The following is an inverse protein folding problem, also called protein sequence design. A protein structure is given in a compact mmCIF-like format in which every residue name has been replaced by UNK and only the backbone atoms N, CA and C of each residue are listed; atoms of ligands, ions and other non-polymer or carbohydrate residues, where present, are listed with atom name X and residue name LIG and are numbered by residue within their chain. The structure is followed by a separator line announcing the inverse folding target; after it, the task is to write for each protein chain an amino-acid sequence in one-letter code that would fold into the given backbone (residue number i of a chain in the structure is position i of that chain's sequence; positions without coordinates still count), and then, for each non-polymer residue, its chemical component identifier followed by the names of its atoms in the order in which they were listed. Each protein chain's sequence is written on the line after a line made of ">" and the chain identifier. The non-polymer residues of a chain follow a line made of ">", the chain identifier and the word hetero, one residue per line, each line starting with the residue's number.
data_IF_219761257584
#
_entry.id   IF_219761257584
#
_cell.length_a   1.000
_cell.length_b   1.000
_cell.length_c   1.000
_cell.angle_alpha   90.00
_cell.angle_beta   90.00
_cell.angle_gamma   90.00
#
_symmetry.space_group_name_H-M   'P 1'
#
loop_
_entity.id
_entity.type
_entity.pdbx_description
1 polymer ?
#
# COMPACT_ATOMS: atom_id res chain seq x y z
N UNK A 1 18.28 -16.29 15.31
CA UNK A 1 17.21 -16.31 14.03
C UNK A 1 17.62 -15.23 13.28
N UNK A 2 18.36 -15.61 11.65
CA UNK A 2 18.78 -14.95 10.87
C UNK A 2 17.52 -14.25 9.78
N UNK A 3 16.75 -12.49 10.16
CA UNK A 3 15.73 -11.89 9.79
C UNK A 3 16.55 -11.40 8.51
N UNK A 4 16.06 -12.14 7.08
CA UNK A 4 16.43 -11.29 5.85
C UNK A 4 15.56 -10.39 5.27
N UNK A 5 15.89 -8.87 5.11
CA UNK A 5 15.00 -7.97 4.80
C UNK A 5 15.30 -7.86 3.39
N UNK A 6 14.04 -7.92 2.74
CA UNK A 6 13.91 -7.68 1.15
C UNK A 6 14.65 -6.57 1.05
N UNK A 7 15.59 -6.91 -0.59
CA UNK A 7 16.40 -6.37 -1.32
C UNK A 7 16.14 -5.86 -2.71
N UNK A 8 14.78 -5.64 -2.87
CA UNK A 8 14.18 -5.75 -3.91
C UNK A 8 13.63 -4.07 -4.13
N UNK A 9 14.05 -3.40 -4.88
CA UNK A 9 13.24 -1.96 -5.13
C UNK A 9 11.73 -1.77 -5.15
N UNK A 10 10.96 -1.05 -5.06
CA UNK A 10 9.38 -0.83 -4.78
C UNK A 10 8.99 -0.67 -6.67
N UNK A 11 8.12 -1.47 -6.72
CA UNK A 11 7.92 -0.87 -8.09
C UNK A 11 6.75 0.54 -8.65
N UNK A 12 7.17 1.30 -9.30
CA UNK A 12 6.37 2.46 -9.39
C UNK A 12 5.35 1.99 -10.31
N UNK A 13 4.07 2.37 -9.71
CA UNK A 13 2.69 1.82 -10.19
C UNK A 13 2.06 3.27 -10.83
N UNK A 14 1.85 3.28 -11.82
CA UNK A 14 1.54 4.73 -12.68
C UNK A 14 0.83 4.08 -14.23
N UNK A 15 -0.34 5.01 -14.30
CA UNK A 15 -0.41 4.76 -15.54
C UNK A 15 -1.72 6.77 -15.81
N UNK A 16 -1.37 6.57 -17.39
CA UNK A 16 -2.10 7.37 -18.05
C UNK A 16 -3.47 7.88 -17.76
N UNK A 17 -4.13 9.00 -17.69
CA UNK A 17 -5.48 9.65 -17.66
C UNK A 17 -5.95 10.71 -19.08
N UNK A 18 -6.68 11.17 -19.31
CA UNK A 18 -7.58 11.95 -20.07
C UNK A 18 -8.51 12.43 -19.39
N UNK A 19 -8.77 12.88 -18.06
CA UNK A 19 -9.54 13.61 -16.82
C UNK A 19 -9.09 14.24 -16.73
N UNK A 20 -9.52 15.48 -16.41
CA UNK A 20 -9.21 16.94 -16.01
C UNK A 20 -8.91 16.32 -14.10
N UNK A 21 -7.63 16.96 -13.19
CA UNK A 21 -6.83 16.31 -11.98
C UNK A 21 -7.67 16.61 -11.09
N UNK A 22 -9.04 17.55 -11.21
CA UNK A 22 -9.57 17.78 -10.20
C UNK A 22 -10.83 16.36 -10.15
N UNK A 23 -11.38 15.91 -11.17
CA UNK A 23 -11.99 15.00 -11.84
C UNK A 23 -11.43 13.50 -11.42
N UNK A 24 -10.34 13.15 -11.65
CA UNK A 24 -9.70 11.99 -11.64
C UNK A 24 -9.33 12.23 -9.82
N UNK A 25 -8.95 13.10 -9.01
CA UNK A 25 -8.84 13.37 -7.48
C UNK A 25 -10.66 12.88 -6.72
N UNK A 26 -11.22 13.44 -7.45
CA UNK A 26 -13.12 13.07 -7.24
C UNK A 26 -13.28 11.58 -7.42
N UNK A 27 -12.63 11.08 -7.89
CA UNK A 27 -12.91 9.67 -8.68
C UNK A 27 -12.23 8.71 -8.09
N UNK A 28 -11.24 9.24 -7.58
CA UNK A 28 -9.98 8.38 -6.48
C UNK A 28 -10.21 8.64 -5.13
N UNK A 29 -10.66 9.96 -4.57
CA UNK A 29 -11.07 9.74 -3.49
C UNK A 29 -12.58 8.93 -2.81
N UNK A 30 -13.42 9.11 -3.92
CA UNK A 30 -14.26 8.05 -4.07
C UNK A 30 -14.40 6.66 -3.85
N UNK A 31 -13.31 6.21 -4.99
CA UNK A 31 -12.97 4.72 -4.95
C UNK A 31 -12.11 4.34 -3.74
N UNK A 32 -11.46 5.44 -2.88
CA UNK A 32 -10.54 5.17 -1.71
C UNK A 32 -11.55 4.60 -0.13
N UNK A 33 -12.66 5.69 -0.43
CA UNK A 33 -13.94 5.63 0.97
C UNK A 33 -14.76 4.10 0.27
N UNK A 34 -15.01 4.00 -1.16
CA UNK A 34 -15.85 2.39 -0.94
C UNK A 34 -14.90 1.74 -1.25
N UNK A 35 -13.76 1.40 -0.56
CA UNK A 35 -12.32 0.17 -0.48
C UNK A 35 -12.21 0.35 1.04
N UNK A 36 -12.92 1.68 2.02
CA UNK A 36 -12.90 1.88 3.29
C UNK A 36 -11.93 1.77 3.77
N UNK A 37 -11.15 2.80 3.05
CA UNK A 37 -9.87 3.34 3.66
C UNK A 37 -10.42 5.05 4.04
N UNK A 38 -9.73 5.56 4.98
CA UNK A 38 -10.33 6.92 6.12
C UNK A 38 -8.95 7.89 4.77
N UNK A 39 -9.56 9.00 4.58
CA UNK A 39 -8.60 10.10 3.95
C UNK A 39 -8.12 10.88 4.95
N UNK A 40 -6.99 10.66 5.11
CA UNK A 40 -5.81 11.76 5.80
C UNK A 40 -5.52 13.29 5.68
N UNK A 41 -5.08 12.95 4.41
CA UNK A 41 -4.64 14.15 3.59
C UNK A 41 -5.62 14.02 1.94
N UNK A 42 -5.52 15.61 1.96
CA UNK A 42 -6.59 15.32 0.73
C UNK A 42 -6.34 16.92 -0.04
N UNK A 43 -5.42 17.32 -0.62
CA UNK A 43 -4.70 18.63 -1.36
C UNK A 43 -5.06 18.33 -2.98
N UNK A 44 -6.07 19.04 -3.45
CA UNK A 44 -6.82 19.32 -5.01
C UNK A 44 -5.30 20.22 -5.60
N UNK A 45 -4.64 21.29 -5.12
CA UNK A 45 -4.14 22.12 -6.03
C UNK A 45 -3.07 21.20 -5.88
N UNK A 46 -2.16 20.43 -5.16
CA UNK A 46 -1.19 20.14 -5.06
C UNK A 46 -1.43 18.41 -6.13
N UNK A 47 -2.54 17.85 -6.06
CA UNK A 47 -2.77 16.95 -6.61
C UNK A 47 -2.27 15.50 -6.21
N UNK A 48 -2.67 15.47 -4.92
CA UNK A 48 -2.58 14.50 -3.91
C UNK A 48 -3.99 14.16 -2.80
N UNK A 49 -4.14 12.65 -2.33
CA UNK A 49 -4.73 11.99 -1.67
C UNK A 49 -3.97 11.02 -0.95
N UNK A 50 -3.71 11.25 0.26
CA UNK A 50 -2.76 10.27 1.31
C UNK A 50 -4.17 9.71 2.24
N UNK A 51 -3.90 8.08 2.45
CA UNK A 51 -4.89 7.66 3.28
C UNK A 51 -4.25 7.45 5.17
N UNK A 52 -5.00 7.21 5.69
CA UNK A 52 -4.79 6.83 7.00
C UNK A 52 -4.30 5.44 6.70
N UNK A 53 -3.28 4.56 7.84
CA UNK A 53 -2.94 3.17 7.96
C UNK A 53 -4.63 2.70 8.05
N UNK A 54 -4.40 1.07 7.23
CA UNK A 54 -5.64 0.29 7.32
C UNK A 54 -5.01 -0.97 8.02
N UNK A 55 -5.74 -1.83 8.44
CA UNK A 55 -6.09 -3.34 8.55
C UNK A 55 -5.74 -3.95 7.10
N UNK A 56 -4.75 -4.37 6.87
CA UNK A 56 -4.93 -5.22 5.32
C UNK A 56 -4.33 -6.58 5.65
N UNK A 57 -4.61 -7.23 5.80
CA UNK A 57 -3.71 -8.89 5.63
C UNK A 57 -3.05 -8.64 4.29
N UNK A 58 -1.84 -8.73 4.21
CA UNK A 58 -1.14 -8.74 2.85
C UNK A 58 -0.67 -10.20 3.06
N UNK A 59 -0.31 -10.56 1.38
CA UNK A 59 0.06 -12.14 0.99
C UNK A 59 1.64 -11.88 0.37
N UNK A 60 2.09 -12.75 0.76
CA UNK A 60 3.54 -12.53 -0.30
C UNK A 60 3.44 -12.30 -2.07
N UNK A 61 2.13 -12.47 -2.42
CA UNK A 61 2.35 -11.95 -3.98
C UNK A 61 1.96 -10.80 -3.11
N UNK A 62 1.37 -9.75 -2.74
CA UNK A 62 1.27 -8.49 -2.75
C UNK A 62 2.36 -7.60 -2.07
N UNK A 63 2.70 -8.24 -1.04
CA UNK A 63 4.69 -7.42 -0.47
C UNK A 63 5.63 -8.56 -0.22
N UNK A 64 6.42 -8.08 0.28
CA UNK A 64 7.84 -8.65 0.35
C UNK A 64 8.41 -8.08 1.79
N UNK A 65 7.75 -9.10 2.90
CA UNK A 65 8.05 -8.40 4.51
C UNK A 65 9.42 -9.16 4.76
N UNK A 66 10.53 -9.37 3.84
CA UNK A 66 11.59 -10.97 4.43
C UNK A 66 11.12 -12.09 4.70
N UNK A 67 11.92 -12.93 5.30
CA UNK A 67 11.84 -14.22 5.92
C UNK A 67 12.59 -14.88 7.02
N UNK A 68 12.07 -15.90 7.65
CA UNK A 68 12.66 -16.20 8.50
C UNK A 68 12.99 -18.00 8.51
N UNK A 69 13.99 -18.86 8.28
CA UNK A 69 14.36 -19.60 8.02
C UNK A 69 13.57 -20.40 6.66
N UNK A 70 13.74 -19.76 5.23
CA UNK A 70 12.92 -20.08 4.52
C UNK A 70 11.38 -19.62 4.50
N UNK A 71 10.45 -19.01 5.53
CA UNK A 71 8.99 -18.80 5.25
C UNK A 71 8.84 -17.29 5.85
N UNK A 72 7.74 -17.34 4.87
CA UNK A 72 7.45 -16.05 4.55
C UNK A 72 6.94 -15.32 5.96
N UNK A 73 7.36 -14.13 6.44
CA UNK A 73 6.38 -13.80 7.68
C UNK A 73 5.12 -13.12 7.39
N UNK A 74 4.26 -13.24 6.11
CA UNK A 74 2.84 -13.14 5.70
C UNK A 74 2.19 -14.07 5.49
N UNK A 75 3.27 -15.11 5.79
CA UNK A 75 1.85 -16.51 5.93
C UNK A 75 1.82 -17.02 7.12
N UNK A 76 2.70 -16.26 7.77
CA UNK A 76 2.03 -17.06 9.25
C UNK A 76 0.84 -15.84 9.53
N UNK A 77 0.47 -16.63 10.84
CA UNK A 77 -1.25 -15.51 11.23
C UNK A 77 -0.23 -14.53 12.36
N UNK A 78 0.45 -14.69 12.88
CA UNK A 78 1.21 -13.89 14.17
C UNK A 78 2.16 -12.84 13.24
N UNK A 79 1.84 -11.96 12.25
CA UNK A 79 1.67 -10.87 11.46
C UNK A 79 0.83 -10.04 11.10
N UNK A 80 0.56 -9.13 11.80
CA UNK A 80 -0.61 -7.79 11.40
C UNK A 80 0.57 -6.44 11.05
N UNK A 81 -0.27 -6.71 9.89
CA UNK A 81 -0.12 -6.16 8.28
C UNK A 81 -1.35 -4.33 8.29
N UNK A 82 -0.78 -3.19 8.28
CA UNK A 82 -1.15 -2.56 7.91
C UNK A 82 -0.63 -1.70 6.55
N UNK A 83 -1.64 -0.86 5.66
CA UNK A 83 -1.37 -0.11 4.67
C UNK A 83 -2.25 0.91 4.16
N UNK A 84 -1.12 2.13 4.40
CA UNK A 84 -2.31 3.37 3.65
C UNK A 84 -1.52 3.44 2.15
N UNK A 85 -2.33 4.13 1.80
CA UNK A 85 -2.19 4.55 -0.11
C UNK A 85 -1.91 6.13 -0.09
N UNK A 86 -1.31 6.30 -1.27
CA UNK A 86 -0.45 7.92 -1.58
C UNK A 86 -1.00 7.46 -3.51
N UNK A 87 -2.00 8.37 -3.62
CA UNK A 87 -2.25 9.20 -4.67
C UNK A 87 -1.77 10.71 -5.15
N UNK A 88 -0.98 10.66 -6.25
CA UNK A 88 -0.26 11.63 -6.82
C UNK A 88 -1.27 11.94 -8.28
N UNK A 89 -1.59 12.48 -8.45
CA UNK A 89 -2.51 12.84 -9.93
C UNK A 89 -1.94 14.25 -10.23
N UNK A 90 -1.48 14.20 -12.06
CA UNK A 90 -1.00 15.17 -13.10
C UNK A 90 -1.82 15.11 -13.63
N UNK A 91 -1.57 16.47 -14.74
CA UNK A 91 -2.67 16.75 -16.14
C UNK A 91 -2.62 15.04 -16.92
N UNK A 92 -1.42 14.85 -16.79
CA UNK A 92 -1.40 13.15 -17.95
C UNK A 92 -1.47 11.71 -16.88
N UNK A 93 -0.83 12.04 -15.99
CA UNK A 93 -0.35 10.77 -14.93
C UNK A 93 -1.06 10.84 -13.81
N UNK A 94 -1.60 9.56 -13.54
CA UNK A 94 -1.83 8.78 -12.04
C UNK A 94 -1.05 7.83 -11.48
N UNK A 95 -0.30 8.42 -10.38
CA UNK A 95 0.56 7.50 -9.31
C UNK A 95 -0.18 7.08 -8.52
N UNK A 96 0.42 5.62 -7.94
CA UNK A 96 -0.57 5.39 -6.38
C UNK A 96 1.19 4.38 -6.06
N UNK A 97 1.35 5.21 -4.35
CA UNK A 97 1.94 4.35 -4.01
C UNK A 97 1.62 4.01 -2.53
N UNK A 98 2.18 2.35 -1.72
CA UNK A 98 1.93 2.53 -0.49
C UNK A 98 2.75 2.65 0.99
N UNK A 99 2.57 2.94 1.67
CA UNK A 99 3.45 2.67 2.75
C UNK A 99 2.73 1.62 3.84
N UNK A 100 3.89 0.64 3.97
CA UNK A 100 3.40 -0.68 4.89
C UNK A 100 3.99 -0.78 5.80
N UNK A 101 3.04 -1.16 6.68
CA UNK A 101 3.15 -1.24 8.18
C UNK A 101 3.01 -2.96 8.79
N UNK A 102 3.95 -3.77 9.07
CA UNK A 102 3.76 -4.56 10.00
C UNK A 102 4.69 -5.11 11.13
N UNK A 103 3.52 -5.43 12.29
CA UNK A 103 4.12 -5.75 13.36
C UNK A 103 4.08 -7.67 13.27
N UNK A 104 5.15 -8.13 13.88
CA UNK A 104 5.15 -9.55 13.83
C UNK A 104 5.17 -10.03 15.52
N UNK A 105 4.61 -10.79 15.88
CA UNK A 105 4.06 -10.86 17.50
C UNK A 105 5.30 -12.51 17.49
N UNK A 106 6.05 -12.29 18.63
CA UNK A 106 7.02 -13.39 19.08
C UNK A 106 6.23 -14.42 19.95
N UNK A 107 5.21 -13.90 20.60
CA UNK A 107 4.87 -14.83 21.90
C UNK A 107 4.62 -14.03 23.16
N UNK A 108 4.13 -14.63 24.26
CA UNK A 108 3.80 -13.98 25.98
C UNK A 108 4.52 -13.17 26.37
N UNK A 109 5.75 -13.06 25.88
CA UNK A 109 7.00 -12.21 27.09
C UNK A 109 8.38 -10.93 25.76
N UNK A 110 7.66 -11.13 25.07
CA UNK A 110 8.53 -10.45 24.09
C UNK A 110 7.94 -9.39 22.89
N UNK A 111 8.62 -8.21 23.11
CA UNK A 111 8.48 -7.25 22.74
C UNK A 111 7.96 -7.43 21.09
N UNK A 112 6.93 -7.23 20.06
CA UNK A 112 6.65 -7.06 18.43
C UNK A 112 7.78 -6.43 18.21
N UNK A 113 8.12 -7.03 16.68
CA UNK A 113 9.30 -6.71 15.58
C UNK A 113 8.70 -5.91 14.69
N UNK A 114 9.02 -5.00 14.63
CA UNK A 114 8.57 -4.02 13.34
C UNK A 114 9.64 -4.32 12.01
N UNK A 115 8.79 -5.01 11.24
CA UNK A 115 9.09 -5.25 9.28
C UNK A 115 9.35 -4.68 8.96
N UNK A 116 10.62 -4.26 7.70
CA UNK A 116 10.76 -3.85 6.60
C UNK A 116 10.15 -4.40 5.73
N UNK A 117 8.94 -3.96 4.80
CA UNK A 117 8.05 -4.52 3.52
C UNK A 117 8.57 -3.78 2.61
N UNK A 118 8.20 -4.05 0.86
CA UNK A 118 8.40 -3.80 0.46
C UNK A 118 7.04 -4.09 -0.74
N UNK A 119 6.36 -3.42 -0.98
CA UNK A 119 5.35 -3.34 -1.85
C UNK A 119 5.65 -3.95 -3.13
N UNK A 120 4.86 -5.01 -4.10
CA UNK A 120 4.97 -5.98 -5.37
C UNK A 120 3.81 -5.37 -6.47
N UNK A 121 3.33 -4.22 -5.79
CA UNK A 121 2.84 -3.25 -6.61
C UNK A 121 1.20 -3.90 -7.09
N UNK A 122 1.11 -5.00 -6.66
CA UNK A 122 -0.19 -5.76 -6.55
C UNK A 122 -1.58 -4.61 -6.63
N UNK A 123 -1.48 -4.43 -4.94
CA UNK A 123 -3.01 -3.33 -4.74
C UNK A 123 -2.45 -2.28 -5.17
N UNK A 124 -2.09 -1.38 -5.68
CA UNK A 124 -1.81 -0.13 -5.80
C UNK A 124 -2.40 -0.58 -7.63
N UNK A 125 -1.95 -1.60 -8.46
CA UNK A 125 -2.34 -1.63 -9.84
C UNK A 125 -3.90 -1.92 -9.53
N UNK A 126 -4.39 -2.99 -8.56
CA UNK A 126 -5.46 -3.15 -8.91
C UNK A 126 -6.61 -1.91 -8.69
N UNK A 127 -5.89 -0.99 -7.38
CA UNK A 127 -6.60 0.39 -7.22
C UNK A 127 -6.74 1.26 -8.33
N UNK A 128 -5.35 1.32 -9.48
CA UNK A 128 -5.15 2.00 -10.48
C UNK A 128 -5.89 1.79 -11.66
N UNK A 129 -6.57 0.46 -11.94
CA UNK A 129 -7.20 -0.42 -12.75
C UNK A 129 -8.35 0.34 -12.78
N UNK A 130 -9.41 0.05 -11.35
CA UNK A 130 -10.50 0.30 -10.61
C UNK A 130 -10.71 1.99 -11.30
N UNK A 131 -9.55 2.49 -10.93
CA UNK A 131 -9.79 4.46 -11.38
C UNK A 131 -9.88 4.84 -12.81
N UNK A 132 -9.04 4.16 -13.52
CA UNK A 132 -9.03 3.88 -15.23
C UNK A 132 -10.10 3.35 -15.25
N UNK A 133 -10.43 2.34 -15.28
CA UNK A 133 -11.65 1.54 -15.56
C UNK A 133 -12.71 1.64 -15.32
N UNK A 134 -13.12 2.25 -13.91
CA UNK A 134 -14.22 2.40 -13.23
C UNK A 134 -14.65 1.48 -11.56
#
# INVERSE_FOLDING_TARGET
>A
MTYEVPLTAEPVVKAKHNLAVEDMLKSAKKKLLQNGYQIQRFDSEAGIISTSLKNKKLTPAEADCGKIMGLDYLKDNRSKTEMALNIIVTEQDITVKSSIYVEYELGESTQDIALTCVSRGVVENKLLKQLITG
#
